data_IF_259003167725
#
_entry.id   IF_259003167725
#
_cell.length_a   1.000
_cell.length_b   1.000
_cell.length_c   1.000
_cell.angle_alpha   90.00
_cell.angle_beta   90.00
_cell.angle_gamma   90.00
#
_symmetry.space_group_name_H-M   'P 1'
#
loop_
_entity.id
_entity.type
_entity.pdbx_description
1 polymer ?
#
# COMPACT_ATOMS: atom_id res chain seq x y z
N UNK A 1 15.25 17.96 4.66
CA UNK A 1 15.35 16.76 5.25
C UNK A 1 14.91 15.72 4.03
N UNK A 2 16.21 14.86 3.86
CA UNK A 2 15.52 14.09 2.60
C UNK A 2 15.18 12.39 3.73
N UNK A 3 14.05 11.77 3.16
CA UNK A 3 13.90 10.51 4.03
C UNK A 3 15.11 9.58 2.88
N UNK A 4 15.93 9.13 3.63
CA UNK A 4 16.74 7.90 3.19
C UNK A 4 15.81 6.78 2.38
N UNK A 5 16.46 5.89 1.19
CA UNK A 5 15.87 5.24 0.49
C UNK A 5 16.92 4.11 0.88
N UNK A 6 16.00 3.21 1.03
CA UNK A 6 16.93 1.39 2.23
C UNK A 6 16.34 0.49 0.33
N UNK A 7 17.68 0.45 0.21
CA UNK A 7 17.71 -1.15 -0.85
C UNK A 7 17.31 -2.39 -0.38
N UNK A 8 16.02 -3.19 -0.57
CA UNK A 8 16.01 -4.34 0.28
C UNK A 8 15.77 -5.32 -1.25
N UNK A 9 15.62 -4.83 -2.40
CA UNK A 9 16.28 -5.95 -3.91
C UNK A 9 17.22 -7.09 -3.14
N UNK A 10 16.72 -8.28 -3.36
CA UNK A 10 17.79 -9.79 -2.86
C UNK A 10 18.19 -9.84 -1.46
N UNK A 11 17.87 -8.81 -0.48
CA UNK A 11 17.77 -9.19 0.56
C UNK A 11 16.22 -9.62 1.01
N UNK A 12 16.39 -11.07 0.83
CA UNK A 12 14.51 -11.71 1.03
C UNK A 12 14.50 -12.54 2.80
N UNK A 13 15.63 -12.69 3.30
CA UNK A 13 15.44 -13.52 4.15
C UNK A 13 16.72 -12.86 5.30
N UNK A 14 15.63 -13.40 6.91
CA UNK A 14 17.05 -13.03 7.88
C UNK A 14 17.77 -13.90 7.47
N UNK A 15 19.36 -13.55 7.88
CA UNK A 15 20.66 -14.34 7.83
C UNK A 15 21.10 -14.34 6.22
N UNK A 16 20.68 -13.75 4.97
CA UNK A 16 21.04 -13.35 4.24
C UNK A 16 22.07 -12.24 4.20
N UNK A 17 22.81 -12.22 3.34
CA UNK A 17 24.08 -11.39 3.57
C UNK A 17 23.09 -9.83 3.40
N UNK A 18 23.38 -9.09 4.47
CA UNK A 18 22.57 -7.47 3.92
C UNK A 18 21.67 -7.67 4.62
N UNK A 19 20.77 -8.41 5.29
CA UNK A 19 19.58 -8.39 6.04
C UNK A 19 20.12 -7.45 7.35
N UNK A 20 21.13 -7.68 8.33
CA UNK A 20 21.29 -7.09 9.38
C UNK A 20 21.41 -5.14 9.07
N UNK A 21 22.41 -5.22 7.91
CA UNK A 21 22.40 -3.79 7.56
C UNK A 21 21.08 -2.97 7.03
N UNK A 22 20.68 -3.65 6.75
CA UNK A 22 19.03 -3.32 6.05
C UNK A 22 18.24 -3.09 6.90
N UNK A 23 18.03 -3.81 7.61
CA UNK A 23 17.23 -3.96 9.12
C UNK A 23 17.57 -2.69 10.01
N UNK A 24 19.47 -2.09 10.37
CA UNK A 24 19.66 -1.02 10.94
C UNK A 24 19.05 0.17 10.23
N UNK A 25 19.22 0.41 8.88
CA UNK A 25 19.23 1.18 7.86
C UNK A 25 17.40 1.49 7.97
N UNK A 26 16.30 1.02 8.05
CA UNK A 26 15.22 0.94 8.53
C UNK A 26 14.65 1.78 9.93
N UNK A 27 15.44 0.87 10.58
CA UNK A 27 15.22 1.39 12.16
C UNK A 27 16.08 2.81 11.98
N UNK A 28 17.26 3.11 11.81
CA UNK A 28 17.29 4.55 11.82
C UNK A 28 16.42 5.13 11.20
N UNK A 29 16.02 5.19 10.18
CA UNK A 29 14.98 5.59 9.40
C UNK A 29 13.68 5.85 10.15
N UNK A 30 12.95 4.86 10.79
CA UNK A 30 11.88 4.77 12.14
C UNK A 30 11.96 5.72 12.91
N UNK A 31 12.77 5.31 13.55
CA UNK A 31 13.25 6.42 14.62
C UNK A 31 13.92 8.01 14.45
N UNK A 32 14.14 8.60 13.14
CA UNK A 32 14.54 10.10 12.67
C UNK A 32 13.17 10.59 11.98
N UNK A 33 12.86 9.39 11.46
CA UNK A 33 11.49 10.50 10.50
C UNK A 33 10.09 9.61 10.35
N UNK A 34 10.00 8.45 11.48
CA UNK A 34 8.87 7.71 11.62
C UNK A 34 8.32 7.28 10.31
N UNK A 35 9.35 7.22 9.02
CA UNK A 35 9.14 6.18 7.56
C UNK A 35 9.94 6.15 7.62
N UNK A 36 9.99 5.26 6.46
CA UNK A 36 11.11 4.65 5.09
C UNK A 36 10.44 4.90 3.95
N UNK A 37 11.11 5.01 2.80
CA UNK A 37 11.07 4.77 1.70
C UNK A 37 12.07 3.12 1.41
N UNK A 38 10.92 2.48 0.60
CA UNK A 38 12.35 1.06 0.48
C UNK A 38 12.00 1.14 -1.08
N UNK A 39 13.29 0.71 -2.03
CA UNK A 39 13.09 0.19 -2.89
C UNK A 39 13.02 -1.39 -3.15
N UNK A 40 12.11 -1.68 -3.59
CA UNK A 40 12.24 -3.72 -3.85
C UNK A 40 11.43 -3.63 -5.13
N UNK A 41 11.54 -4.65 -5.64
CA UNK A 41 11.22 -5.09 -7.02
C UNK A 41 10.26 -6.23 -6.74
N UNK A 42 9.33 -5.74 -5.66
CA UNK A 42 8.09 -6.73 -5.95
C UNK A 42 7.21 -6.84 -6.74
N UNK A 43 7.17 -5.65 -7.45
CA UNK A 43 6.04 -5.16 -8.84
C UNK A 43 7.12 -4.78 -9.68
N UNK A 44 6.87 -5.57 -10.83
CA UNK A 44 7.68 -5.00 -11.96
C UNK A 44 7.06 -4.05 -12.57
N UNK A 45 8.01 -3.09 -13.49
CA UNK A 45 7.93 -2.04 -14.60
C UNK A 45 6.54 -2.19 -14.73
N UNK A 46 5.98 -3.22 -15.88
CA UNK A 46 4.95 -3.30 -16.64
C UNK A 46 3.93 -3.65 -15.84
N UNK A 47 4.14 -4.07 -14.34
CA UNK A 47 2.65 -4.47 -13.58
C UNK A 47 2.70 -3.14 -12.75
N UNK A 48 3.51 -1.94 -12.14
CA UNK A 48 3.56 -0.44 -12.01
C UNK A 48 2.64 0.52 -13.09
N UNK A 49 3.36 0.11 -14.27
CA UNK A 49 2.57 1.16 -15.23
C UNK A 49 1.07 0.68 -15.19
N UNK A 50 1.11 -0.50 -15.89
CA UNK A 50 -0.48 -0.89 -15.85
C UNK A 50 -1.27 -0.66 -14.82
N UNK A 51 -1.11 -0.56 -13.19
CA UNK A 51 -1.67 -0.10 -12.24
C UNK A 51 -1.87 1.34 -12.05
N UNK A 52 -0.62 2.16 -12.25
CA UNK A 52 -1.05 3.62 -11.72
C UNK A 52 -0.95 3.97 -13.03
N UNK A 53 -0.32 4.02 -14.04
CA UNK A 53 -0.67 5.17 -14.92
C UNK A 53 -1.48 4.79 -15.97
N UNK A 54 -2.76 3.49 -15.76
CA UNK A 54 -3.64 3.38 -16.86
C UNK A 54 -4.80 2.74 -15.92
N UNK A 55 -4.80 2.15 -14.92
CA UNK A 55 -5.93 1.59 -14.17
C UNK A 55 -6.19 2.54 -13.25
N UNK A 56 -5.44 3.02 -12.21
CA UNK A 56 -5.90 3.86 -11.24
C UNK A 56 -6.86 4.90 -11.79
N UNK A 57 -5.96 5.75 -12.84
CA UNK A 57 -6.99 7.06 -13.46
C UNK A 57 -7.99 6.59 -14.07
N UNK A 58 -7.94 5.74 -15.16
CA UNK A 58 -9.67 5.55 -15.78
C UNK A 58 -10.47 5.41 -14.29
N UNK A 59 -10.21 4.31 -13.45
CA UNK A 59 -11.00 4.17 -12.25
C UNK A 59 -11.74 5.03 -11.36
N UNK A 60 -10.44 6.25 -11.12
CA UNK A 60 -10.74 7.62 -10.48
C UNK A 60 -11.72 8.83 -11.41
N UNK A 61 -11.26 8.20 -12.52
CA UNK A 61 -12.64 8.92 -13.73
C UNK A 61 -14.12 8.21 -13.67
N UNK A 62 -14.56 7.55 -12.87
CA UNK A 62 -15.85 6.83 -12.97
C UNK A 62 -16.70 7.82 -11.33
N UNK A 63 -17.62 8.23 -12.10
CA UNK A 63 -18.55 8.58 -10.58
C UNK A 63 -18.59 8.34 -9.53
N UNK A 64 -18.54 9.23 -8.37
CA UNK A 64 -18.28 9.02 -7.46
C UNK A 64 -19.16 7.88 -6.83
N UNK A 65 -20.42 7.76 -7.23
CA UNK A 65 -22.01 6.73 -7.43
C UNK A 65 -21.36 5.35 -7.93
N UNK A 66 -20.40 5.46 -8.78
CA UNK A 66 -19.97 4.09 -9.07
C UNK A 66 -18.89 3.74 -8.19
N UNK A 67 -18.19 4.48 -7.97
CA UNK A 67 -16.86 4.09 -6.70
C UNK A 67 -17.67 3.68 -5.14
N UNK A 68 -18.36 4.47 -4.59
CA UNK A 68 -18.94 4.30 -3.55
C UNK A 68 -20.27 2.78 -3.39
N UNK A 69 -20.23 2.47 -4.86
CA UNK A 69 -21.52 1.18 -4.62
C UNK A 69 -20.46 0.05 -4.37
N UNK A 70 -19.43 -0.59 -3.84
CA UNK A 70 -18.57 -1.33 -3.44
C UNK A 70 -19.28 -1.26 -2.09
N UNK A 71 -20.66 -1.54 -1.58
CA UNK A 71 -21.37 -1.90 -0.15
C UNK A 71 -21.01 -3.84 0.03
N UNK A 72 -20.27 -3.89 1.00
CA UNK A 72 -19.88 -5.19 1.51
C UNK A 72 -21.47 -5.49 2.19
N UNK A 73 -22.22 -6.94 1.50
CA UNK A 73 -23.01 -7.44 1.53
C UNK A 73 -23.34 -7.32 3.59
N UNK A 74 -22.35 -7.00 4.29
CA UNK A 74 -22.26 -7.24 5.85
C UNK A 74 -22.62 -5.47 5.98
N UNK A 75 -22.66 -4.44 5.52
CA UNK A 75 -23.37 -3.40 5.83
C UNK A 75 -24.47 -3.10 5.27
N UNK A 76 -24.93 -3.55 4.15
CA UNK A 76 -26.71 -3.67 3.85
C UNK A 76 -27.50 -4.39 5.18
N UNK A 77 -26.99 -5.28 5.63
CA UNK A 77 -27.48 -6.38 6.83
C UNK A 77 -27.64 -4.87 8.16
N UNK A 78 -27.28 -4.19 8.01
CA UNK A 78 -26.49 -3.57 9.01
C UNK A 78 -27.43 -1.95 9.06
N UNK A 79 -27.14 -1.58 8.00
CA UNK A 79 -28.62 -0.73 7.99
C UNK A 79 -30.25 -1.18 7.50
N UNK A 80 -30.38 -2.66 6.94
CA UNK A 80 -31.66 -2.94 7.06
C UNK A 80 -32.13 -2.99 8.54
N UNK A 81 -31.12 -3.40 9.55
CA UNK A 81 -31.37 -3.49 10.80
C UNK A 81 -31.99 -2.15 11.47
N UNK A 82 -31.37 -0.95 11.50
CA UNK A 82 -32.01 0.12 12.24
C UNK A 82 -32.60 0.61 11.17
N UNK A 83 -33.57 0.47 10.44
CA UNK A 83 -34.30 1.30 9.47
C UNK A 83 -35.87 0.20 10.16
N UNK A 84 -36.16 -0.55 11.07
CA UNK A 84 -37.06 -0.92 11.38
C UNK A 84 -37.48 -0.87 13.07
N UNK A 85 -36.79 -0.55 13.32
CA UNK A 85 -36.63 -0.29 15.40
C UNK A 85 -36.99 1.54 14.74
N UNK A 86 -37.77 2.37 13.91
CA UNK A 86 -38.28 3.30 14.25
C UNK A 86 -39.99 3.64 14.00
#
# INVERSE_FOLDING_TARGET
MGIARVDLRGVLQPGEPGWEAARDAVTASMAAHGCVVVAHDALGPDLRRALFDRALPELFALPLESMARRRTRRRESLCRRTATTA
#
